data_IF_026168539960
#
_entry.id   IF_026168539960
#
_cell.length_a   1.000
_cell.length_b   1.000
_cell.length_c   1.000
_cell.angle_alpha   90.00
_cell.angle_beta   90.00
_cell.angle_gamma   90.00
#
_symmetry.space_group_name_H-M   'P 1'
#
loop_
_entity.id
_entity.type
_entity.pdbx_description
1 polymer ?
#
# COMPACT_ATOMS: atom_id res chain seq x y z
N UNK A 1 10.35 57.04 5.58
CA UNK A 1 10.59 55.78 5.00
C UNK A 1 10.01 54.33 5.56
N UNK A 2 8.63 54.25 5.12
CA UNK A 2 8.00 52.75 5.65
C UNK A 2 8.46 51.98 4.91
N UNK A 3 9.10 50.77 5.43
CA UNK A 3 9.34 49.49 3.80
C UNK A 3 7.81 48.83 4.32
N UNK A 4 6.71 48.56 2.80
CA UNK A 4 5.96 47.60 3.26
C UNK A 4 6.07 45.99 3.64
N UNK A 5 5.58 45.54 4.23
CA UNK A 5 5.82 44.20 4.83
C UNK A 5 5.78 43.40 3.89
N UNK A 6 6.50 42.37 3.37
CA UNK A 6 6.80 41.25 2.33
C UNK A 6 5.19 40.48 2.81
N UNK A 7 4.85 40.44 1.29
CA UNK A 7 3.74 39.63 0.98
C UNK A 7 3.63 38.42 1.91
N UNK A 8 2.75 38.33 2.63
CA UNK A 8 2.34 36.84 3.20
C UNK A 8 1.38 36.08 2.25
N UNK A 9 2.24 35.39 1.39
CA UNK A 9 1.82 34.06 1.06
C UNK A 9 0.55 33.74 1.22
N UNK A 10 -0.66 33.56 0.68
CA UNK A 10 -2.09 33.93 1.05
C UNK A 10 -2.55 32.29 0.68
N UNK A 11 -1.45 31.87 0.04
CA UNK A 11 -2.34 30.25 0.05
C UNK A 11 -1.24 29.52 -0.28
N UNK A 12 -0.85 29.23 0.96
CA UNK A 12 0.32 28.26 0.96
C UNK A 12 -0.95 26.66 1.40
N UNK A 13 -1.75 26.31 0.33
CA UNK A 13 -2.64 25.27 0.62
C UNK A 13 -1.57 24.20 0.25
N UNK A 14 -1.56 23.42 1.19
CA UNK A 14 -0.64 21.74 0.56
C UNK A 14 -1.14 21.30 -1.14
N UNK A 15 0.11 20.75 -1.71
CA UNK A 15 -0.15 20.25 -2.87
C UNK A 15 -1.02 19.18 -2.67
N UNK A 16 -1.83 19.31 -3.74
CA UNK A 16 -2.09 17.84 -4.03
C UNK A 16 -1.73 16.63 -4.02
N UNK A 17 -2.61 15.29 -3.55
CA UNK A 17 -1.82 14.34 -2.99
C UNK A 17 -1.68 13.53 -4.34
N UNK A 18 -0.45 13.31 -4.36
CA UNK A 18 0.00 12.67 -6.01
C UNK A 18 -0.85 11.12 -5.60
N UNK A 19 -1.16 10.66 -7.60
CA UNK A 19 -1.14 9.07 -7.52
C UNK A 19 -0.82 8.49 -6.90
N UNK A 20 0.58 8.37 -6.58
CA UNK A 20 0.88 7.18 -5.78
C UNK A 20 0.09 7.65 -4.00
N UNK A 21 -0.10 8.83 -3.83
CA UNK A 21 -0.14 8.71 -2.20
C UNK A 21 -1.22 8.49 -2.06
N UNK A 22 -2.45 8.90 -3.33
CA UNK A 22 -3.60 8.34 -3.49
C UNK A 22 -4.15 6.91 -3.08
N UNK A 23 -3.40 6.22 -4.16
CA UNK A 23 -3.37 5.05 -3.61
C UNK A 23 -2.67 3.83 -2.78
N UNK A 24 -1.79 4.96 -1.79
CA UNK A 24 -1.71 4.44 -0.20
C UNK A 24 -2.53 4.76 1.14
N UNK A 25 -3.22 5.82 0.25
CA UNK A 25 -4.87 6.43 1.19
C UNK A 25 -5.69 5.31 1.14
N UNK A 26 -6.06 5.17 -0.45
CA UNK A 26 -7.20 4.10 -0.56
C UNK A 26 -6.57 2.74 -0.31
N UNK A 27 -5.41 2.02 0.09
CA UNK A 27 -4.94 0.89 1.05
C UNK A 27 -5.57 0.72 2.44
N UNK A 28 -5.14 2.18 2.91
CA UNK A 28 -6.24 2.49 4.46
C UNK A 28 -7.00 2.66 4.40
N UNK A 29 -7.96 3.03 3.41
CA UNK A 29 -9.20 3.23 3.72
C UNK A 29 -10.09 1.44 3.46
N UNK A 30 -9.56 0.93 2.34
CA UNK A 30 -9.85 -0.22 2.45
C UNK A 30 -9.66 -1.09 3.63
N UNK A 31 -8.36 -0.81 4.37
CA UNK A 31 -7.89 -1.30 5.42
C UNK A 31 -8.80 -1.21 6.67
N UNK A 32 -9.54 -0.11 6.70
CA UNK A 32 -10.40 0.10 7.70
C UNK A 32 -11.80 -0.21 7.12
N UNK A 33 -11.79 -0.34 6.13
CA UNK A 33 -13.45 -1.39 5.42
C UNK A 33 -13.36 -2.34 5.99
N UNK A 34 -12.27 -2.78 5.92
CA UNK A 34 -11.94 -4.48 6.40
C UNK A 34 -12.19 -4.57 7.73
N UNK A 35 -11.35 -4.05 8.53
CA UNK A 35 -11.50 -3.75 10.01
C UNK A 35 -12.97 -3.54 10.34
N UNK A 36 -13.70 -2.50 9.82
CA UNK A 36 -15.13 -2.30 10.59
C UNK A 36 -16.08 -3.86 10.38
N UNK A 37 -15.99 -4.26 9.78
CA UNK A 37 -16.38 -5.67 9.17
C UNK A 37 -16.33 -6.56 9.76
N UNK A 38 -14.78 -7.17 10.69
CA UNK A 38 -14.25 -8.14 10.87
C UNK A 38 -14.50 -7.72 12.42
N UNK A 39 -14.49 -6.68 12.81
CA UNK A 39 -15.34 -6.13 14.38
C UNK A 39 -17.03 -6.22 14.21
N UNK A 40 -17.68 -6.03 13.15
CA UNK A 40 -19.51 -6.07 12.67
C UNK A 40 -19.47 -7.89 12.81
N UNK A 41 -18.63 -8.47 12.23
CA UNK A 41 -19.47 -9.89 12.08
C UNK A 41 -18.73 -10.47 13.30
N UNK A 42 -18.05 -9.95 14.46
CA UNK A 42 -18.04 -10.70 15.87
C UNK A 42 -18.34 -10.23 16.80
N UNK A 43 -19.21 -8.85 16.25
CA UNK A 43 -19.83 -8.16 17.50
C UNK A 43 -21.42 -8.88 18.07
N UNK A 44 -21.63 -8.87 19.15
CA UNK A 44 -22.41 -9.37 19.82
C UNK A 44 -23.75 -8.43 19.47
N UNK A 45 -23.77 -7.47 19.15
CA UNK A 45 -25.05 -6.65 19.03
C UNK A 45 -24.86 -5.85 17.53
N UNK A 46 -24.60 -5.93 16.27
CA UNK A 46 -23.85 -5.45 14.96
C UNK A 46 -24.57 -3.92 15.05
N UNK A 47 -23.86 -2.55 14.76
CA UNK A 47 -24.26 -1.88 14.40
C UNK A 47 -24.92 -2.36 12.98
N UNK A 48 -25.74 -0.80 12.35
CA UNK A 48 -26.91 -0.81 11.63
C UNK A 48 -26.22 -1.33 10.06
N UNK A 49 -26.51 -2.15 9.47
CA UNK A 49 -26.19 -2.91 7.94
C UNK A 49 -25.86 -1.41 7.45
N UNK A 50 -26.52 -0.37 7.04
CA UNK A 50 -26.18 0.91 6.13
C UNK A 50 -24.77 1.09 6.57
N UNK A 51 -24.02 1.16 7.44
CA UNK A 51 -23.09 1.87 7.72
C UNK A 51 -21.75 1.30 6.93
N UNK A 52 -21.40 -0.20 6.45
CA UNK A 52 -20.95 -0.98 5.59
C UNK A 52 -20.94 -0.48 4.47
N UNK A 53 -22.23 -0.24 3.40
CA UNK A 53 -22.64 -0.12 2.41
C UNK A 53 -22.29 1.15 1.53
N UNK A 54 -22.24 2.49 2.72
CA UNK A 54 -22.26 4.06 2.33
C UNK A 54 -20.29 3.67 2.79
N UNK A 55 -19.91 2.83 3.35
CA UNK A 55 -18.39 2.47 3.40
C UNK A 55 -17.90 2.26 1.99
N UNK A 56 -18.45 0.99 1.73
CA UNK A 56 -17.99 0.48 -0.13
C UNK A 56 -18.23 1.07 -1.07
N UNK A 57 -19.58 2.39 -0.95
CA UNK A 57 -19.49 2.98 -2.14
C UNK A 57 -18.63 4.01 -1.99
N UNK A 58 -18.04 4.77 -0.86
CA UNK A 58 -17.22 5.60 -0.59
C UNK A 58 -15.84 5.27 -1.44
N UNK A 59 -15.73 3.87 -1.12
CA UNK A 59 -14.37 3.28 -1.75
C UNK A 59 -14.40 3.24 -3.13
N UNK A 60 -15.32 2.71 -3.65
CA UNK A 60 -15.96 2.93 -5.50
C UNK A 60 -15.33 4.24 -5.47
N UNK A 61 -15.96 4.88 -5.25
CA UNK A 61 -15.65 6.17 -5.48
C UNK A 61 -14.43 6.98 -5.63
N UNK A 62 -13.74 6.65 -4.52
CA UNK A 62 -12.50 7.19 -4.26
C UNK A 62 -11.30 6.01 -5.40
N UNK A 63 -11.61 4.97 -5.26
CA UNK A 63 -10.82 4.28 -6.41
C UNK A 63 -10.87 4.63 -7.82
N UNK A 64 -12.71 4.78 -8.29
CA UNK A 64 -12.67 5.72 -9.33
C UNK A 64 -11.91 6.88 -9.80
N UNK A 65 -11.65 7.96 -8.59
CA UNK A 65 -10.95 8.82 -8.42
C UNK A 65 -9.73 8.98 -8.60
N UNK A 66 -8.98 7.72 -7.98
CA UNK A 66 -7.60 7.37 -8.06
C UNK A 66 -7.13 7.08 -9.73
N UNK A 67 -8.10 6.32 -10.36
CA UNK A 67 -8.12 5.98 -12.02
C UNK A 67 -8.24 7.33 -12.57
N UNK A 68 -8.91 7.99 -12.30
CA UNK A 68 -9.00 9.16 -12.92
C UNK A 68 -7.40 10.12 -13.05
N UNK A 69 -6.97 10.26 -11.76
CA UNK A 69 -6.06 10.76 -11.35
C UNK A 69 -4.38 10.46 -12.26
N UNK A 70 -4.53 8.76 -12.31
CA UNK A 70 -3.71 8.14 -13.11
C UNK A 70 -3.47 8.41 -14.55
N UNK A 71 -4.77 8.32 -14.99
CA UNK A 71 -5.45 8.69 -16.36
C UNK A 71 -4.46 10.12 -16.38
N UNK A 72 -5.00 11.28 -15.76
CA UNK A 72 -4.58 13.08 -16.15
C UNK A 72 -3.36 12.49 -16.20
N UNK A 73 -2.18 12.02 -15.72
CA UNK A 73 -0.89 12.36 -15.94
C UNK A 73 -0.63 11.80 -17.40
N UNK A 74 -1.22 11.23 -18.04
CA UNK A 74 -1.10 11.14 -19.92
C UNK A 74 -0.34 9.87 -20.30
N UNK A 75 0.23 8.89 -19.12
CA UNK A 75 1.27 7.96 -18.94
C UNK A 75 0.72 6.75 -20.01
N UNK A 76 0.07 7.02 -21.16
CA UNK A 76 -1.11 5.99 -21.98
C UNK A 76 -0.48 4.96 -22.55
N UNK A 77 1.28 5.11 -22.29
CA UNK A 77 1.93 3.48 -23.32
C UNK A 77 2.84 3.27 -22.52
N UNK A 78 2.51 2.82 -21.61
CA UNK A 78 2.83 1.44 -20.28
C UNK A 78 2.15 0.12 -20.27
N UNK A 79 2.75 -1.05 -20.48
CA UNK A 79 1.94 -1.99 -20.04
C UNK A 79 1.76 -2.14 -18.40
N UNK A 80 2.47 -1.54 -17.49
CA UNK A 80 2.21 -1.85 -15.74
C UNK A 80 1.42 -0.82 -16.02
N UNK A 81 1.16 0.35 -16.28
CA UNK A 81 0.06 1.27 -15.96
C UNK A 81 -1.42 0.35 -16.28
N UNK A 82 -1.04 0.03 -17.59
CA UNK A 82 -2.28 -0.40 -18.21
C UNK A 82 -3.12 -1.59 -17.07
N UNK A 83 -1.77 -2.54 -16.96
CA UNK A 83 -2.52 -3.37 -15.58
C UNK A 83 -3.01 -2.95 -14.62
N UNK A 84 -2.52 -1.80 -13.81
CA UNK A 84 -2.38 -0.81 -12.91
C UNK A 84 -4.23 -0.53 -12.49
N UNK A 85 -3.95 -0.02 -13.71
CA UNK A 85 -5.53 0.68 -13.91
C UNK A 85 -6.44 -0.30 -13.84
N UNK A 86 -6.16 -1.66 -14.62
CA UNK A 86 -7.26 -2.99 -14.83
C UNK A 86 -7.42 -3.58 -13.31
N UNK A 87 -6.08 -3.38 -12.21
CA UNK A 87 -6.86 -3.93 -11.32
C UNK A 87 -7.25 -2.42 -10.28
N UNK A 88 -7.03 -1.34 -10.83
CA UNK A 88 -8.03 -0.94 -9.53
C UNK A 88 -9.54 -1.08 -10.25
N UNK A 89 -9.82 -0.77 -11.84
CA UNK A 89 -11.34 -1.22 -12.15
C UNK A 89 -11.53 -2.16 -11.44
N UNK A 90 -11.30 -3.54 -11.56
CA UNK A 90 -11.37 -4.85 -10.46
C UNK A 90 -11.94 -4.20 -8.98
N UNK A 91 -10.94 -3.37 -8.80
CA UNK A 91 -11.08 -3.30 -7.25
C UNK A 91 -12.34 -2.52 -7.19
N UNK A 92 -12.76 -1.25 -8.07
CA UNK A 92 -13.81 -0.19 -8.16
C UNK A 92 -14.67 -1.40 -8.21
N UNK A 93 -15.25 -2.19 -9.00
CA UNK A 93 -16.15 -3.20 -8.84
C UNK A 93 -16.10 -4.01 -8.05
N UNK A 94 -15.26 -4.49 -7.08
CA UNK A 94 -15.45 -5.70 -6.56
C UNK A 94 -16.26 -4.42 -4.82
N UNK A 95 -15.75 -3.53 -4.68
CA UNK A 95 -16.59 -2.52 -3.68
C UNK A 95 -17.90 -2.19 -3.91
N UNK A 96 -18.00 -1.92 -4.93
CA UNK A 96 -19.21 -1.70 -5.36
C UNK A 96 -20.42 -2.69 -5.41
N UNK A 97 -19.95 -3.77 -5.39
CA UNK A 97 -20.33 -5.28 -5.31
C UNK A 97 -20.86 -5.70 -3.90
N UNK A 98 -19.78 -5.00 -3.11
CA UNK A 98 -19.86 -5.39 -1.71
C UNK A 98 -21.03 -4.74 -1.70
N UNK A 99 -21.32 -3.70 -1.66
CA UNK A 99 -23.00 -2.79 -1.19
C UNK A 99 -24.35 -3.81 -1.11
N UNK A 100 -24.70 -4.90 -1.84
CA UNK A 100 -25.89 -5.77 -1.64
C UNK A 100 -25.26 -6.90 -1.09
N UNK A 101 -24.51 -6.94 -0.53
CA UNK A 101 -23.78 -8.46 -0.16
C UNK A 101 -23.92 -8.41 1.43
N UNK A 102 -24.18 -9.27 1.75
CA UNK A 102 -23.65 -9.50 3.71
C UNK A 102 -22.36 -9.36 4.20
N UNK A 103 -22.00 -8.78 5.35
CA UNK A 103 -20.83 -8.34 5.63
C UNK A 103 -19.53 -8.91 5.59
N UNK A 104 -20.20 -10.62 5.51
CA UNK A 104 -19.15 -11.76 5.45
C UNK A 104 -19.00 -11.72 4.08
N UNK A 105 -19.65 -11.68 3.51
CA UNK A 105 -18.97 -11.85 1.84
C UNK A 105 -18.80 -10.27 0.99
N UNK A 106 -19.29 -8.97 1.58
CA UNK A 106 -18.55 -7.72 1.72
C UNK A 106 -16.64 -8.22 2.00
N UNK A 107 -16.55 -8.25 3.03
CA UNK A 107 -15.18 -8.57 3.42
C UNK A 107 -14.60 -9.31 2.88
N UNK A 108 -15.21 -10.25 1.97
CA UNK A 108 -14.07 -11.68 1.36
C UNK A 108 -13.79 -10.87 -0.17
N UNK A 109 -14.99 -9.98 -0.25
CA UNK A 109 -14.52 -9.83 -2.16
C UNK A 109 -13.24 -8.39 -1.97
N UNK A 110 -13.79 -7.49 -1.05
CA UNK A 110 -12.44 -6.56 -0.19
C UNK A 110 -11.81 -7.23 0.31
N UNK A 111 -11.04 -8.30 0.55
CA UNK A 111 -10.03 -8.85 1.08
C UNK A 111 -8.34 -8.44 1.02
N UNK A 112 -8.68 -8.33 -0.46
CA UNK A 112 -7.16 -8.60 -1.17
C UNK A 112 -6.99 -6.67 -1.65
N UNK A 113 -8.35 -5.44 -1.44
CA UNK A 113 -8.29 -4.51 -1.58
C UNK A 113 -6.90 -3.93 -1.25
N UNK A 114 -6.53 -3.93 0.65
CA UNK A 114 -5.21 -3.00 0.31
C UNK A 114 -3.31 -3.48 -0.41
N UNK A 115 -3.62 -4.52 -0.46
CA UNK A 115 -2.70 -5.28 -1.19
C UNK A 115 -2.24 -5.04 -2.71
N UNK A 116 -3.59 -5.31 -3.04
CA UNK A 116 -3.78 -4.90 -4.46
C UNK A 116 -3.62 -2.90 -5.19
N UNK A 117 -4.39 -2.15 -4.10
CA UNK A 117 -3.68 -1.04 -3.75
C UNK A 117 -2.40 -0.76 -3.92
N UNK A 118 -1.64 -1.04 -2.69
CA UNK A 118 -0.35 -0.92 -2.50
C UNK A 118 0.71 -1.49 -3.37
N UNK A 119 0.17 -2.74 -4.81
CA UNK A 119 0.83 -3.21 -5.50
C UNK A 119 0.97 -2.26 -6.86
N UNK A 120 -0.38 -1.61 -6.69
CA UNK A 120 -0.71 -0.55 -8.02
C UNK A 120 -0.16 0.51 -7.66
N UNK A 121 0.29 1.13 -6.67
CA UNK A 121 1.21 1.89 -6.12
C UNK A 121 2.53 1.95 -6.25
N UNK A 122 3.08 0.78 -6.38
CA UNK A 122 4.18 0.26 -6.00
C UNK A 122 4.79 -0.08 -8.09
N UNK A 123 4.24 -0.18 -8.64
CA UNK A 123 3.98 -0.14 -9.97
C UNK A 123 4.20 1.04 -10.51
N UNK A 124 3.17 2.00 -10.22
CA UNK A 124 2.94 3.32 -10.73
C UNK A 124 4.31 4.03 -10.29
N UNK A 125 4.64 3.98 -9.44
CA UNK A 125 6.19 4.80 -8.75
C UNK A 125 6.88 4.30 -9.36
N UNK A 126 7.06 2.94 -9.79
CA UNK A 126 8.24 2.51 -10.67
C UNK A 126 8.44 3.19 -12.06
N UNK A 127 7.08 3.10 -12.86
CA UNK A 127 6.91 3.93 -13.58
C UNK A 127 7.28 5.40 -13.61
N UNK A 128 6.74 5.90 -13.04
CA UNK A 128 7.07 7.57 -12.44
C UNK A 128 8.80 7.81 -12.78
N UNK A 129 9.20 6.67 -12.12
CA UNK A 129 10.70 6.96 -11.94
C UNK A 129 11.66 6.54 -12.86
N UNK A 130 10.89 5.84 -13.89
CA UNK A 130 11.77 5.09 -15.17
C UNK A 130 11.58 6.52 -15.58
N UNK A 131 10.29 6.96 -16.11
CA UNK A 131 9.99 8.74 -17.31
C UNK A 131 10.64 9.49 -16.44
N UNK A 132 10.72 9.81 -15.18
CA UNK A 132 10.87 11.16 -14.65
C UNK A 132 12.44 10.86 -14.82
N UNK A 133 13.59 10.01 -14.36
CA UNK A 133 14.89 9.90 -13.93
C UNK A 133 15.14 10.95 -13.23
N UNK A 134 16.09 11.34 -13.18
CA UNK A 134 16.97 12.18 -12.63
C UNK A 134 15.60 13.61 -11.85
N UNK A 135 14.82 14.02 -12.57
CA UNK A 135 13.51 14.80 -11.55
C UNK A 135 13.06 13.91 -10.99
N UNK A 136 13.23 13.14 -10.41
CA UNK A 136 12.53 11.95 -9.80
C UNK A 136 12.44 12.68 -8.25
N UNK A 137 11.44 12.50 -7.22
CA UNK A 137 11.80 12.65 -5.84
C UNK A 137 12.67 12.30 -5.46
N UNK A 138 13.68 12.96 -4.72
CA UNK A 138 15.07 12.46 -3.88
C UNK A 138 14.33 11.68 -2.76
N UNK A 139 14.51 9.89 -2.73
CA UNK A 139 14.42 9.37 -1.79
C UNK A 139 14.84 9.45 -0.05
N UNK A 140 13.61 9.70 0.53
CA UNK A 140 14.02 9.65 2.01
C UNK A 140 15.42 8.81 2.43
N UNK A 141 16.54 9.22 2.59
CA UNK A 141 17.48 8.30 2.87
C UNK A 141 17.68 7.78 3.85
N UNK A 142 16.74 7.92 4.94
CA UNK A 142 16.86 8.14 6.44
C UNK A 142 15.76 7.02 6.65
N UNK A 143 15.17 6.25 5.62
CA UNK A 143 14.37 5.37 5.73
C UNK A 143 15.91 4.05 5.15
N UNK A 144 15.83 3.45 5.98
CA UNK A 144 17.02 1.96 5.77
C UNK A 144 15.37 0.78 5.62
N UNK A 145 16.21 -0.08 4.57
CA UNK A 145 15.33 -1.38 4.33
C UNK A 145 14.23 -1.99 5.32
N UNK A 146 14.44 -1.81 6.43
CA UNK A 146 13.58 -2.43 7.38
C UNK A 146 12.54 -1.54 7.53
N UNK A 147 12.77 -0.20 7.72
CA UNK A 147 11.92 0.80 7.45
C UNK A 147 10.97 0.88 6.74
N UNK A 148 11.47 0.32 5.52
CA UNK A 148 10.29 0.32 4.12
C UNK A 148 9.68 -0.58 4.07
N UNK A 149 10.39 -1.73 4.56
CA UNK A 149 9.82 -3.03 4.91
C UNK A 149 8.32 -3.05 5.64
N UNK A 150 8.73 -2.84 6.57
CA UNK A 150 7.82 -2.03 8.17
C UNK A 150 6.49 -1.39 7.36
N UNK A 151 6.82 -0.03 6.73
CA UNK A 151 6.16 0.98 6.22
C UNK A 151 4.95 -0.01 5.08
N UNK A 152 5.61 -0.59 4.19
CA UNK A 152 4.67 -1.34 3.53
C UNK A 152 3.50 -2.21 3.67
N UNK A 153 4.00 -2.84 4.80
CA UNK A 153 3.28 -4.23 5.62
C UNK A 153 2.01 -3.33 6.22
N UNK A 154 2.45 -1.93 6.96
CA UNK A 154 1.76 -1.37 7.55
C UNK A 154 0.84 -0.57 6.64
N UNK A 155 0.71 -0.27 5.66
CA UNK A 155 0.45 0.16 4.59
C UNK A 155 -0.77 -0.32 3.82
N UNK A 156 -0.06 -2.42 3.89
CA UNK A 156 -1.47 -3.20 3.72
C UNK A 156 -2.41 -3.52 4.83
N UNK A 157 -1.93 -2.63 5.95
CA UNK A 157 -3.10 -2.84 7.20
C UNK A 157 -2.46 -4.18 7.66
N UNK A 158 -1.58 -4.54 7.59
CA UNK A 158 -0.99 -6.16 8.09
C UNK A 158 -0.56 -6.13 9.82
N UNK A 159 -0.04 -4.41 10.17
CA UNK A 159 0.40 -4.68 11.29
C UNK A 159 -1.16 -4.12 12.64
N UNK A 160 -0.85 -4.71 13.61
CA UNK A 160 -1.95 -4.63 14.55
C UNK A 160 -0.54 -4.69 16.14
N UNK A 161 -0.79 -3.82 16.94
CA UNK A 161 -0.41 -4.02 17.70
C UNK A 161 -1.62 -3.79 19.17
N UNK A 162 -0.62 -4.33 20.64
CA UNK A 162 -1.64 -4.60 21.27
C UNK A 162 -0.56 -5.01 22.89
N UNK A 163 -1.45 -4.53 23.89
CA UNK A 163 -0.44 -4.95 25.04
C UNK A 163 -1.31 -5.76 25.75
N UNK A 164 -0.32 -7.01 26.93
CA UNK A 164 -1.13 -8.06 27.40
C UNK A 164 -0.04 -8.00 28.86
N UNK A 165 -0.18 -7.92 29.83
CA UNK A 165 0.26 -8.00 31.28
C UNK A 165 1.79 -6.88 31.32
N UNK A 166 1.48 -6.15 30.68
CA UNK A 166 2.27 -4.94 30.89
C UNK A 166 3.36 -5.11 29.84
N UNK A 167 3.14 -5.68 29.04
CA UNK A 167 4.14 -5.63 28.04
C UNK A 167 3.42 -5.35 26.00
N UNK A 168 3.99 -4.84 25.86
CA UNK A 168 3.71 -4.15 24.56
C UNK A 168 3.88 -5.34 23.56
N UNK A 169 3.11 -5.96 22.37
CA UNK A 169 3.96 -6.97 21.29
C UNK A 169 2.77 -6.18 20.05
N UNK A 170 3.24 -6.38 18.50
CA UNK A 170 3.39 -6.59 17.72
C UNK A 170 2.82 -7.78 17.38
N UNK A 171 1.94 -7.66 15.95
CA UNK A 171 1.40 -8.71 15.35
C UNK A 171 1.33 -8.45 13.91
N UNK A 172 1.91 -9.54 13.10
CA UNK A 172 1.83 -9.07 11.52
C UNK A 172 2.34 -10.41 10.60
N UNK A 173 1.41 -10.28 9.46
CA UNK A 173 2.11 -11.05 8.81
C UNK A 173 3.27 -11.00 8.82
N UNK A 174 3.88 -12.38 7.89
CA UNK A 174 5.35 -12.28 7.42
C UNK A 174 5.06 -10.80 6.49
N UNK A 175 6.38 -10.61 6.24
CA UNK A 175 7.51 -10.57 7.55
C UNK A 175 7.35 -9.71 8.56
N UNK A 176 7.62 -10.31 10.03
CA UNK A 176 7.48 -10.07 11.12
C UNK A 176 7.65 -8.51 11.09
N UNK A 177 6.79 -7.61 11.64
CA UNK A 177 7.48 -6.16 11.59
C UNK A 177 7.42 -6.25 13.39
N UNK A 178 9.00 -5.73 14.09
CA UNK A 178 9.21 -5.60 15.20
C UNK A 178 8.61 -4.42 16.43
N UNK A 179 7.97 -4.89 17.88
CA UNK A 179 7.88 -3.60 18.41
C UNK A 179 8.61 -2.82 18.55
N UNK A 180 10.29 -2.83 18.12
CA UNK A 180 11.08 -2.01 18.30
C UNK A 180 10.95 -1.07 17.19
N UNK A 181 10.97 -1.91 15.84
CA UNK A 181 10.96 -0.96 14.47
C UNK A 181 9.37 -0.25 14.30
N UNK A 182 8.39 -0.60 15.07
CA UNK A 182 6.97 0.01 15.26
C UNK A 182 7.13 1.54 16.23
N UNK A 183 7.96 1.14 17.13
CA UNK A 183 8.59 2.48 18.24
C UNK A 183 9.35 3.92 17.66
N UNK A 184 10.03 3.21 16.69
CA UNK A 184 11.07 4.37 15.78
C UNK A 184 10.21 4.37 14.83
N UNK A 185 9.42 3.88 13.96
CA UNK A 185 8.67 4.33 12.92
C UNK A 185 7.17 5.75 14.02
N UNK A 186 6.71 5.36 14.75
CA UNK A 186 5.79 6.30 15.61
C UNK A 186 6.80 7.55 16.61
N UNK A 187 7.85 6.89 16.94
CA UNK A 187 9.11 8.27 17.31
C UNK A 187 9.30 9.44 15.99
N UNK A 188 9.49 8.80 14.86
CA UNK A 188 9.42 9.58 13.76
C UNK A 188 8.25 10.40 13.18
N UNK A 189 7.31 10.21 14.07
CA UNK A 189 5.72 10.52 13.39
C UNK A 189 5.30 9.46 11.73
N UNK A 190 5.64 8.28 11.33
CA UNK A 190 5.61 8.39 10.16
C UNK A 190 4.47 7.18 10.37
N UNK A 191 4.19 6.94 11.69
CA UNK A 191 2.63 5.88 11.81
C UNK A 191 2.67 6.03 13.63
N UNK A 192 0.92 6.07 13.26
CA UNK A 192 0.03 6.04 13.98
C UNK A 192 -0.28 4.82 14.78
N UNK A 193 -1.35 4.77 16.22
CA UNK A 193 -1.99 3.75 16.39
C UNK A 193 -3.72 4.48 16.91
N UNK A 194 -4.65 3.26 15.90
CA UNK A 194 -6.05 3.18 16.30
C UNK A 194 -6.37 2.89 16.79
N UNK A 195 -6.83 3.74 18.24
CA UNK A 195 -6.99 2.50 19.53
C UNK A 195 -8.41 1.86 19.24
N UNK A 196 -8.35 0.52 19.34
CA UNK A 196 -9.61 -1.14 20.02
C UNK A 196 -10.27 -0.81 17.97
N UNK A 197 -9.01 -0.42 17.04
CA UNK A 197 -10.11 -0.40 15.69
C UNK A 197 -9.72 -1.84 14.69
N UNK A 198 -9.04 -2.75 15.29
CA UNK A 198 -8.62 -3.90 14.75
C UNK A 198 -9.05 -4.68 15.30
N UNK A 199 -9.54 -6.35 14.68
CA UNK A 199 -10.28 -7.63 15.73
C UNK A 199 -9.70 -7.86 16.27
N UNK A 200 -10.15 -8.45 17.62
CA UNK A 200 -9.31 -9.27 18.63
C UNK A 200 -8.35 -10.25 17.81
N UNK A 201 -7.75 -10.83 18.76
CA UNK A 201 -6.41 -11.99 18.56
C UNK A 201 -7.11 -13.38 18.41
N UNK A 202 -8.46 -13.49 19.09
CA UNK A 202 -9.08 -14.58 19.55
C UNK A 202 -10.49 -14.39 20.00
N UNK A 203 -11.33 -15.02 19.92
CA UNK A 203 -12.94 -15.09 19.99
C UNK A 203 -12.99 -14.57 21.60
N UNK A 204 -13.45 -13.56 22.35
CA UNK A 204 -13.58 -12.93 23.54
C UNK A 204 -12.97 -12.10 23.58
N UNK A 205 -11.97 -11.72 23.18
CA UNK A 205 -10.60 -11.06 23.43
C UNK A 205 -11.10 -9.27 23.32
N UNK A 206 -9.94 -9.05 23.85
CA UNK A 206 -9.81 -7.20 23.17
C UNK A 206 -9.46 -6.80 22.14
N UNK A 207 -10.27 -5.92 21.57
CA UNK A 207 -9.66 -5.10 20.28
C UNK A 207 -8.47 -5.01 20.31
N UNK A 208 -7.36 -5.06 19.50
CA UNK A 208 -6.01 -4.36 19.04
C UNK A 208 -6.67 -3.10 18.43
N UNK A 209 -5.29 -2.57 18.41
CA UNK A 209 -5.18 -1.20 17.57
C UNK A 209 -4.64 -1.36 16.54
N UNK A 210 -5.17 -1.30 15.28
CA UNK A 210 -4.72 -0.96 13.91
C UNK A 210 -3.35 0.04 13.92
N UNK A 211 -2.26 -0.34 13.44
CA UNK A 211 -1.13 0.27 12.74
C UNK A 211 -1.82 0.82 11.77
N UNK A 212 -1.34 2.63 11.53
CA UNK A 212 -1.64 3.06 10.31
C UNK A 212 -0.20 4.13 9.74
N UNK A 213 -0.55 4.44 8.28
CA UNK A 213 0.22 5.56 8.27
C UNK A 213 -0.50 6.80 8.40
N UNK A 214 0.71 7.62 9.32
CA UNK A 214 0.31 9.57 9.23
C UNK A 214 0.23 10.14 7.77
N UNK A 215 -0.07 11.47 7.30
CA UNK A 215 0.04 11.87 5.97
C UNK A 215 1.61 11.75 6.20
N UNK A 216 2.70 12.11 7.13
CA UNK A 216 4.13 11.83 6.48
C UNK A 216 4.54 10.99 6.49
N UNK A 217 4.37 9.59 7.11
CA UNK A 217 4.54 8.04 6.73
C UNK A 217 3.84 7.84 4.88
N UNK A 218 2.49 8.09 4.72
CA UNK A 218 2.48 8.55 3.30
C UNK A 218 3.17 8.59 2.09
N UNK A 219 3.60 10.37 2.64
CA UNK A 219 4.88 10.72 1.35
C UNK A 219 6.42 10.18 1.84
N UNK A 220 6.66 10.14 2.78
CA UNK A 220 7.81 8.91 2.94
C UNK A 220 8.04 7.79 2.13
N UNK A 221 7.06 6.90 2.62
CA UNK A 221 6.91 5.55 2.02
C UNK A 221 6.61 6.02 0.47
N UNK A 222 5.95 6.78 -0.14
CA UNK A 222 5.83 7.28 -1.12
C UNK A 222 7.20 7.69 -2.12
N UNK A 223 8.18 7.99 -1.81
CA UNK A 223 9.08 8.76 -2.32
C UNK A 223 10.26 7.79 -2.37
N UNK A 224 10.13 6.81 -1.66
CA UNK A 224 10.65 5.04 -1.38
C UNK A 224 9.94 4.04 -2.64
N UNK A 225 8.95 4.52 -2.81
CA UNK A 225 8.64 2.89 -3.70
C UNK A 225 8.66 3.09 -4.91
N UNK A 226 8.91 2.15 -5.89
CA UNK A 226 9.74 1.89 -6.74
C UNK A 226 11.26 1.73 -7.50
N UNK A 227 11.89 2.19 -6.07
CA UNK A 227 13.52 2.04 -5.73
C UNK A 227 13.74 0.84 -5.74
N UNK A 228 14.67 -0.24 -6.16
CA UNK A 228 15.07 -1.65 -6.37
C UNK A 228 15.77 -1.97 -5.00
N UNK A 229 14.81 -2.81 -4.44
CA UNK A 229 14.68 -3.83 -2.98
C UNK A 229 16.76 -3.68 -2.71
N UNK A 230 17.18 -3.02 -2.17
CA UNK A 230 18.52 -3.29 -1.51
C UNK A 230 19.17 -4.65 -1.01
N UNK A 231 19.21 -5.59 -2.16
CA UNK A 231 19.47 -6.83 -2.11
C UNK A 231 19.15 -7.92 -3.34
N UNK A 232 18.40 -7.71 -4.53
CA UNK A 232 18.66 -8.17 -5.76
C UNK A 232 19.60 -7.26 -6.53
N UNK A 233 20.81 -7.29 -6.73
CA UNK A 233 21.55 -7.53 -7.62
C UNK A 233 21.04 -8.77 -8.43
N UNK A 234 20.02 -8.83 -9.29
CA UNK A 234 20.48 -9.55 -10.29
C UNK A 234 21.42 -9.58 -11.35
N UNK A 235 22.31 -10.57 -10.81
CA UNK A 235 23.50 -10.47 -11.36
C UNK A 235 23.52 -10.71 -12.64
N UNK A 236 24.40 -9.94 -13.47
CA UNK A 236 23.97 -10.60 -15.22
C UNK A 236 24.66 -11.93 -15.20
N UNK A 237 23.80 -12.61 -15.16
CA UNK A 237 23.56 -14.09 -15.94
C UNK A 237 22.85 -14.51 -17.13
N UNK A 238 23.41 -15.03 -17.80
CA UNK A 238 24.61 -15.42 -18.70
C UNK A 238 24.92 -15.22 -19.85
N UNK A 239 26.45 -14.87 -20.00
CA UNK A 239 26.57 -15.51 -21.67
C UNK A 239 26.21 -16.42 -22.15
N UNK A 240 25.23 -16.30 -23.53
CA UNK A 240 24.91 -17.43 -24.28
C UNK A 240 26.17 -18.71 -24.28
N UNK A 241 25.70 -20.03 -23.58
CA UNK A 241 26.94 -21.19 -24.01
C UNK A 241 26.69 -21.70 -25.31
N UNK A 242 28.36 -21.60 -25.65
CA UNK A 242 27.74 -21.67 -27.21
C UNK A 242 27.61 -23.66 -27.13
N UNK A 243 26.45 -24.03 -28.02
CA UNK A 243 26.20 -25.54 -28.25
C UNK A 243 27.36 -26.07 -28.65
N UNK A 244 27.98 -27.63 -28.24
CA UNK A 244 28.34 -28.20 -29.29
C UNK A 244 28.27 -28.43 -30.61
N UNK A 245 28.77 -28.34 -31.36
CA UNK A 245 29.01 -28.84 -32.23
C UNK A 245 28.80 -30.21 -33.12
N UNK A 246 28.26 -30.91 -33.70
CA UNK A 246 28.29 -32.18 -33.34
C UNK A 246 28.71 -32.11 -34.62
N UNK A 247 30.43 -33.05 -34.64
CA UNK A 247 31.01 -33.42 -35.59
C UNK A 247 30.69 -34.74 -36.25
N UNK A 248 30.79 -34.61 -37.60
CA UNK A 248 30.25 -35.50 -38.93
C UNK A 248 31.01 -36.55 -38.09
N UNK A 249 30.90 -38.18 -38.15
CA UNK A 249 31.17 -39.20 -37.63
C UNK A 249 30.95 -39.80 -39.46
N UNK A 250 31.34 -39.84 -40.21
CA UNK A 250 31.41 -40.53 -41.86
C UNK A 250 31.24 -42.20 -41.31
N UNK A 251 30.07 -43.04 -42.41
CA UNK A 251 30.52 -44.53 -43.40
C UNK A 251 31.29 -45.32 -42.67
N UNK A 252 30.67 -46.21 -42.28
CA UNK A 252 31.22 -47.47 -43.02
C UNK A 252 32.08 -48.25 -42.28
N UNK A 253 31.84 -49.37 -41.70
CA UNK A 253 32.05 -51.18 -42.06
C UNK A 253 32.02 -52.17 -40.89
N UNK A 254 30.86 -52.92 -41.18
CA UNK A 254 31.03 -54.57 -41.22
C UNK A 254 29.75 -54.90 -41.31
#
# INVERSE_FOLDING_TARGET
MTQPPADALLFDMPPPPTPVERLLHLAGEYTQHNDALDLLLRATNPPQPEAHTACAQDLATATTAAIKAIQGERLYESEELTEAVVRLRQLAFLANASVELSAGAARELTALGPEAAIASAVMLAGEFRRRRGATAPTPDARLGAVHRAALAEIACGHVVASSSLGREFTRSREPKVLMSTLRVLETKGLTERATGSAPAAYIGGPNLDRVRLTPTGVTALASVLGLPAAGSSSAPAATPRPLPTAAQAAARNR
#
